data_IF_551195601137
#
_entry.id   IF_551195601137
#
_cell.length_a   1.000
_cell.length_b   1.000
_cell.length_c   1.000
_cell.angle_alpha   90.00
_cell.angle_beta   90.00
_cell.angle_gamma   90.00
#
_symmetry.space_group_name_H-M   'P 1'
#
loop_
_entity.id
_entity.type
_entity.pdbx_description
1 polymer ?
#
# COMPACT_ATOMS: atom_id res chain seq x y z
N UNK A 1 -22.41 -4.14 19.83
CA UNK A 1 -21.03 -4.28 19.14
C UNK A 1 -21.10 -5.64 18.35
N UNK A 2 -21.04 -5.58 16.96
CA UNK A 2 -20.86 -7.04 16.53
C UNK A 2 -19.47 -7.72 16.88
N UNK A 3 -19.41 -8.92 17.08
CA UNK A 3 -18.00 -9.85 17.79
C UNK A 3 -17.26 -9.71 16.29
N UNK A 4 -16.19 -8.94 16.37
CA UNK A 4 -15.02 -8.50 15.57
C UNK A 4 -14.73 -9.86 14.58
N UNK A 5 -14.50 -9.60 13.43
CA UNK A 5 -14.76 -10.83 12.48
C UNK A 5 -13.47 -11.37 12.70
N UNK A 6 -13.40 -12.95 13.09
CA UNK A 6 -12.08 -14.00 13.37
C UNK A 6 -11.83 -15.04 12.05
N UNK A 7 -10.97 -15.25 11.86
CA UNK A 7 -10.05 -16.53 11.25
C UNK A 7 -9.29 -17.59 12.14
N UNK A 8 -9.38 -18.33 11.80
CA UNK A 8 -8.61 -19.58 11.71
C UNK A 8 -7.72 -20.16 11.26
N UNK A 9 -6.56 -20.31 11.88
CA UNK A 9 -5.29 -20.40 11.19
C UNK A 9 -4.75 -22.10 11.81
N UNK A 10 -4.79 -22.93 11.25
CA UNK A 10 -3.85 -24.36 12.02
C UNK A 10 -2.15 -24.07 11.66
N UNK A 11 -1.85 -23.90 12.81
CA UNK A 11 -0.35 -23.77 12.66
C UNK A 11 0.56 -24.90 13.49
N UNK A 12 1.94 -25.30 12.65
CA UNK A 12 2.31 -26.61 12.75
C UNK A 12 3.54 -26.29 13.42
N UNK A 13 4.38 -26.60 14.91
CA UNK A 13 5.70 -26.34 15.16
C UNK A 13 6.04 -27.84 15.05
N UNK A 14 6.71 -28.69 14.37
CA UNK A 14 7.43 -29.80 14.26
C UNK A 14 6.07 -30.60 13.99
N UNK A 15 6.22 -31.90 14.82
CA UNK A 15 4.71 -32.75 14.87
C UNK A 15 3.84 -32.17 16.36
N UNK A 16 4.06 -30.96 16.24
CA UNK A 16 2.53 -30.83 16.94
C UNK A 16 1.58 -29.70 15.96
N UNK A 17 0.19 -29.00 16.42
CA UNK A 17 -0.22 -28.05 15.87
C UNK A 17 -1.40 -27.83 16.88
N UNK A 18 -1.35 -26.46 16.32
CA UNK A 18 -2.96 -25.80 17.25
C UNK A 18 -3.94 -25.28 16.18
N UNK A 19 -5.24 -25.18 16.48
CA UNK A 19 -5.73 -24.36 15.31
C UNK A 19 -5.91 -22.84 16.39
N UNK A 20 -5.39 -21.56 16.07
CA UNK A 20 -5.55 -20.27 16.25
C UNK A 20 -6.61 -19.74 15.82
N UNK A 21 -7.28 -19.07 16.67
CA UNK A 21 -8.66 -17.96 16.61
C UNK A 21 -7.64 -16.65 16.24
N UNK A 22 -8.01 -15.99 15.58
CA UNK A 22 -7.33 -14.41 15.29
C UNK A 22 -8.31 -13.65 15.11
N UNK A 23 -8.56 -12.33 15.44
CA UNK A 23 -8.85 -11.19 14.60
C UNK A 23 -8.30 -11.05 13.22
N UNK A 24 -9.45 -10.94 12.33
CA UNK A 24 -8.95 -11.31 10.88
C UNK A 24 -8.34 -9.64 10.29
N UNK A 25 -9.35 -8.64 11.14
CA UNK A 25 -9.15 -6.87 10.68
C UNK A 25 -7.90 -6.60 11.46
N UNK A 26 -6.51 -5.75 10.50
CA UNK A 26 -5.55 -5.40 12.17
C UNK A 26 -6.72 -3.78 12.32
N UNK A 27 -7.16 -3.00 11.48
CA UNK A 27 -8.26 -1.98 12.52
C UNK A 27 -8.67 -1.98 13.41
N UNK A 28 -8.43 -3.42 14.20
CA UNK A 28 -9.71 -3.47 15.73
C UNK A 28 -8.50 -2.72 16.72
N UNK A 29 -7.41 -3.24 16.08
CA UNK A 29 -6.44 -2.88 17.31
C UNK A 29 -6.26 -1.64 17.39
N UNK A 30 -6.16 -0.71 16.10
CA UNK A 30 -6.11 0.66 16.01
C UNK A 30 -5.17 1.24 14.80
N UNK A 31 -4.84 1.94 14.50
CA UNK A 31 -4.37 2.81 13.45
C UNK A 31 -3.01 2.56 13.64
N UNK A 32 -2.93 2.80 14.50
CA UNK A 32 -0.85 2.31 14.74
C UNK A 32 -0.63 1.21 14.88
N UNK A 33 -1.28 0.17 14.55
CA UNK A 33 -0.90 -1.02 14.66
C UNK A 33 -0.82 -1.36 12.85
N UNK A 34 -1.54 -1.26 12.27
CA UNK A 34 -1.46 -0.72 10.86
C UNK A 34 -0.49 -0.66 10.16
N UNK A 35 -0.08 0.32 10.20
CA UNK A 35 1.71 0.50 9.88
C UNK A 35 2.53 -0.25 10.46
N UNK A 36 2.44 -0.60 11.85
CA UNK A 36 3.79 -1.58 12.69
C UNK A 36 3.87 -3.05 12.25
N UNK A 37 2.84 -3.23 11.52
CA UNK A 37 3.02 -4.86 11.31
C UNK A 37 3.93 -4.98 10.35
N UNK A 38 4.06 -4.13 9.35
CA UNK A 38 5.50 -4.19 8.51
C UNK A 38 6.94 -4.59 9.09
N UNK A 39 6.32 -3.71 10.34
CA UNK A 39 8.25 -3.36 10.67
C UNK A 39 9.03 -4.16 11.55
N UNK A 40 7.29 -4.80 12.25
CA UNK A 40 7.59 -5.61 13.38
C UNK A 40 6.84 -6.78 13.51
N UNK A 41 6.54 -8.02 12.67
CA UNK A 41 5.88 -8.97 12.46
C UNK A 41 5.33 -9.03 14.04
N UNK A 42 5.75 -9.51 14.56
CA UNK A 42 5.68 -9.25 16.38
C UNK A 42 4.49 -9.25 16.98
N UNK A 43 4.34 -8.16 16.64
CA UNK A 43 2.93 -7.50 16.54
C UNK A 43 1.79 -7.99 16.75
N UNK A 44 1.52 -8.62 15.32
CA UNK A 44 0.54 -9.33 15.41
C UNK A 44 0.00 -10.15 16.12
N UNK A 45 0.78 -10.69 17.13
CA UNK A 45 0.33 -11.26 18.88
C UNK A 45 -1.23 -10.64 19.47
N UNK A 46 -1.03 -9.72 19.26
CA UNK A 46 -2.45 -8.95 19.53
C UNK A 46 -3.48 -9.17 19.11
N UNK A 47 -3.49 -9.96 17.71
CA UNK A 47 -5.06 -10.27 17.14
C UNK A 47 -5.38 -11.61 17.88
N UNK A 48 -4.00 -12.38 18.59
CA UNK A 48 -4.86 -14.08 18.95
C UNK A 48 -5.97 -13.82 20.11
N UNK A 49 -6.91 -14.59 20.10
CA UNK A 49 -7.54 -14.74 20.97
C UNK A 49 -6.98 -15.26 22.12
N UNK A 50 -7.61 -15.05 23.62
CA UNK A 50 -6.89 -15.42 25.10
C UNK A 50 -6.85 -17.04 24.42
N UNK A 51 -7.23 -17.54 24.18
CA UNK A 51 -7.41 -19.10 24.22
C UNK A 51 -6.38 -19.19 23.25
N UNK A 52 -6.05 -18.63 22.23
CA UNK A 52 -4.69 -19.63 20.96
C UNK A 52 -3.78 -18.54 21.31
N UNK A 53 -3.54 -17.63 22.34
CA UNK A 53 -2.65 -17.17 23.19
C UNK A 53 -2.28 -18.20 23.22
N UNK A 54 -2.82 -18.49 24.44
CA UNK A 54 -2.31 -20.28 25.41
C UNK A 54 -1.83 -21.45 24.57
N UNK A 55 -2.71 -21.73 23.48
CA UNK A 55 -2.48 -23.02 22.70
C UNK A 55 -1.21 -22.57 21.61
N UNK A 56 -0.73 -20.87 21.47
CA UNK A 56 0.74 -20.54 20.74
C UNK A 56 2.02 -20.98 21.31
N UNK A 57 1.64 -20.89 22.93
CA UNK A 57 3.14 -20.80 23.70
C UNK A 57 2.99 -22.37 23.96
N UNK A 58 1.86 -23.03 23.97
CA UNK A 58 2.80 -24.27 24.18
C UNK A 58 3.23 -25.35 23.15
N UNK A 59 2.89 -24.39 21.64
CA UNK A 59 3.79 -25.10 20.19
C UNK A 59 5.27 -24.77 20.67
N UNK A 60 5.88 -23.81 21.19
CA UNK A 60 7.01 -23.28 21.52
C UNK A 60 8.18 -22.82 20.49
N UNK A 61 6.88 -22.18 19.74
CA UNK A 61 7.85 -21.34 18.29
C UNK A 61 9.05 -20.68 18.33
N UNK A 62 9.59 -20.63 17.33
CA UNK A 62 11.58 -20.05 17.31
C UNK A 62 11.02 -18.63 16.63
N UNK A 63 11.92 -17.47 16.50
CA UNK A 63 11.94 -16.42 15.46
C UNK A 63 11.46 -16.83 14.26
N UNK A 64 11.70 -18.03 13.54
CA UNK A 64 11.22 -18.42 12.18
C UNK A 64 9.64 -18.52 11.86
N UNK A 65 9.54 -19.59 13.19
CA UNK A 65 7.88 -20.02 13.09
C UNK A 65 6.37 -18.48 13.19
N UNK A 66 7.34 -17.19 13.95
CA UNK A 66 6.32 -16.22 14.03
C UNK A 66 5.93 -15.40 12.74
N UNK A 67 7.59 -15.59 12.23
CA UNK A 67 7.11 -14.93 10.62
C UNK A 67 6.11 -15.82 9.60
N UNK A 68 6.40 -17.39 9.62
CA UNK A 68 5.59 -18.12 9.12
C UNK A 68 3.95 -17.79 9.47
N UNK A 69 3.55 -17.76 11.06
CA UNK A 69 2.54 -17.53 11.45
C UNK A 69 1.84 -16.35 10.94
N UNK A 70 2.61 -15.10 11.04
CA UNK A 70 2.15 -14.03 10.34
C UNK A 70 1.74 -14.34 8.89
N UNK A 71 2.52 -14.79 8.14
CA UNK A 71 2.11 -15.27 6.44
C UNK A 71 0.98 -15.91 6.81
N UNK A 72 0.62 -17.26 7.83
CA UNK A 72 -0.72 -17.78 7.43
C UNK A 72 -1.85 -17.11 7.63
N UNK A 73 -1.40 -16.20 8.62
CA UNK A 73 -2.44 -15.04 9.21
C UNK A 73 -3.05 -14.06 8.18
N UNK A 74 -2.21 -13.78 7.27
CA UNK A 74 -2.10 -12.33 6.27
C UNK A 74 -3.36 -13.15 5.32
N UNK A 75 -2.51 -14.24 4.69
CA UNK A 75 -3.66 -15.47 3.97
C UNK A 75 -4.76 -15.21 4.09
N UNK A 76 -4.87 -16.20 5.62
CA UNK A 76 -6.52 -16.11 6.17
C UNK A 76 -7.35 -14.72 6.33
N UNK A 77 -7.13 -13.90 6.38
CA UNK A 77 -7.70 -12.68 6.86
C UNK A 77 -7.76 -11.55 5.28
N UNK A 78 -6.87 -12.37 3.90
CA UNK A 78 -7.37 -11.96 2.79
C UNK A 78 -6.42 -10.69 2.49
N UNK A 79 -5.53 -10.55 3.42
CA UNK A 79 -4.15 -9.47 3.09
C UNK A 79 -3.15 -10.46 2.44
N UNK A 80 -2.18 -9.26 2.28
CA UNK A 80 -0.75 -9.70 1.80
C UNK A 80 0.59 -8.49 2.22
N UNK A 81 1.54 -8.77 1.88
CA UNK A 81 2.59 -7.24 2.42
C UNK A 81 1.76 -6.19 1.72
N UNK A 82 1.86 -6.63 0.38
CA UNK A 82 1.53 -5.50 -0.20
C UNK A 82 -0.27 -4.96 0.14
N UNK A 83 -0.96 -5.06 0.19
CA UNK A 83 -1.87 -4.90 0.79
C UNK A 83 -1.67 -4.03 2.14
N UNK A 84 -1.21 -4.24 2.95
CA UNK A 84 -0.93 -3.99 4.23
C UNK A 84 0.56 -2.90 4.07
N UNK A 85 1.04 -2.61 2.45
CA UNK A 85 1.89 -1.19 2.03
C UNK A 85 0.81 -0.55 1.95
N UNK A 86 -0.25 -0.75 0.41
CA UNK A 86 -1.31 -0.09 0.72
C UNK A 86 -2.13 0.41 1.77
N UNK A 87 -2.24 -0.14 2.81
CA UNK A 87 -3.13 0.45 4.02
C UNK A 87 -2.17 1.39 4.56
N UNK A 88 -0.59 1.22 4.39
CA UNK A 88 0.15 2.16 5.47
C UNK A 88 -0.20 3.34 4.33
N UNK A 89 0.26 3.41 2.99
CA UNK A 89 0.00 4.73 1.71
C UNK A 89 -1.67 5.04 2.26
N UNK A 90 -2.35 4.69 2.55
CA UNK A 90 -3.72 5.06 2.52
C UNK A 90 -3.31 5.89 3.91
N UNK A 91 -2.78 5.38 4.78
CA UNK A 91 -2.69 6.68 5.95
C UNK A 91 -1.74 7.95 5.80
N UNK A 92 -0.76 7.33 5.17
CA UNK A 92 -0.03 8.73 4.59
C UNK A 92 -0.35 9.47 3.74
N UNK A 93 -1.88 9.37 2.89
CA UNK A 93 -2.34 9.91 2.00
C UNK A 93 -3.95 10.22 1.86
N UNK A 94 -4.65 10.34 3.45
CA UNK A 94 -5.75 10.04 3.85
C UNK A 94 -6.48 11.39 3.21
N UNK A 95 -6.65 12.62 2.92
CA UNK A 95 -7.20 13.68 1.98
C UNK A 95 -7.06 13.30 0.75
N UNK A 96 -6.36 12.55 0.37
CA UNK A 96 -6.20 12.38 -1.53
C UNK A 96 -7.10 11.21 -1.70
N UNK A 97 -7.02 9.88 -0.75
CA UNK A 97 -7.80 9.19 -0.76
C UNK A 97 -9.56 9.29 -0.35
N UNK A 98 -9.84 10.03 0.75
CA UNK A 98 -11.10 10.64 1.04
C UNK A 98 -11.50 10.86 -0.12
N UNK A 99 -11.10 11.88 -1.03
CA UNK A 99 -11.52 12.50 -1.97
C UNK A 99 -11.78 11.09 -3.17
N UNK A 100 -10.44 10.74 -3.94
CA UNK A 100 -10.82 9.74 -4.19
C UNK A 100 -12.56 8.49 -3.94
N UNK A 101 -12.35 8.55 -3.00
CA UNK A 101 -13.17 6.97 -2.49
C UNK A 101 -14.52 7.42 -2.28
N UNK A 102 -14.60 9.12 -2.19
CA UNK A 102 -16.10 9.79 -1.97
C UNK A 102 -16.10 9.74 -3.57
N UNK A 103 -15.69 10.35 -4.42
CA UNK A 103 -15.77 10.57 -5.93
C UNK A 103 -16.61 9.14 -6.64
N UNK A 104 -15.30 8.00 -6.35
CA UNK A 104 -15.49 7.06 -7.47
C UNK A 104 -15.91 5.50 -6.60
N UNK A 105 -16.24 5.74 -5.29
CA UNK A 105 -16.88 4.97 -4.55
C UNK A 105 -18.36 5.16 -3.47
N UNK A 106 -18.19 6.49 -3.67
CA UNK A 106 -19.25 6.86 -2.58
C UNK A 106 -19.18 6.33 -1.05
N UNK A 107 -17.64 5.63 -1.03
CA UNK A 107 -17.83 5.18 0.47
C UNK A 107 -17.01 6.83 0.82
N UNK A 108 -17.25 6.48 2.54
CA UNK A 108 -16.38 7.71 3.29
C UNK A 108 -15.11 6.73 3.72
N UNK A 109 -14.38 7.33 4.09
CA UNK A 109 -12.83 6.55 4.27
C UNK A 109 -12.72 6.30 5.49
N UNK A 110 -13.44 7.36 6.40
CA UNK A 110 -13.08 7.55 8.10
C UNK A 110 -14.21 6.09 8.52
N UNK A 111 -15.25 5.12 7.77
CA UNK A 111 -15.76 4.17 8.04
C UNK A 111 -14.17 3.22 8.07
N UNK A 112 -13.84 3.04 7.92
CA UNK A 112 -12.56 2.34 8.18
C UNK A 112 -11.94 2.53 9.31
N UNK A 113 -11.39 3.62 9.50
CA UNK A 113 -11.05 4.03 10.90
C UNK A 113 -11.81 3.38 12.38
N UNK A 114 -13.32 3.62 11.87
CA UNK A 114 -13.81 3.28 12.63
C UNK A 114 -14.78 1.76 12.54
N UNK A 115 -14.07 0.84 11.93
CA UNK A 115 -14.09 -0.52 12.00
C UNK A 115 -16.13 -0.75 11.19
N UNK A 116 -16.22 -0.43 10.30
CA UNK A 116 -17.22 -0.17 9.61
C UNK A 116 -16.69 -0.85 8.06
N UNK A 117 -15.51 -0.53 7.56
CA UNK A 117 -15.25 -1.08 6.64
C UNK A 117 -13.91 -1.80 6.44
N UNK A 118 -13.95 -2.91 6.31
CA UNK A 118 -12.85 -4.31 6.47
C UNK A 118 -11.65 -3.72 5.94
N UNK A 119 -10.48 -3.43 6.65
CA UNK A 119 -8.83 -3.22 6.48
C UNK A 119 -8.75 -4.07 4.63
N UNK A 120 -9.16 -5.17 4.61
CA UNK A 120 -9.39 -5.81 2.96
C UNK A 120 -9.42 -5.19 2.29
N UNK A 121 -10.91 -4.77 2.10
CA UNK A 121 -11.84 -4.24 1.79
C UNK A 121 -10.89 -2.64 1.33
N UNK A 122 -10.53 -2.08 1.59
CA UNK A 122 -9.84 -0.78 1.59
C UNK A 122 -8.68 -1.21 0.78
N UNK A 123 -7.84 -2.39 1.55
CA UNK A 123 -6.48 -2.45 0.88
C UNK A 123 -6.84 -2.55 -1.12
N UNK A 124 -7.70 -3.57 -1.25
CA UNK A 124 -8.09 -3.34 -2.95
C UNK A 124 -8.44 -2.13 -3.29
N UNK A 125 -9.03 -1.30 -2.80
CA UNK A 125 -9.59 -0.01 -3.25
C UNK A 125 -8.43 1.03 -3.69
N UNK A 126 -7.71 0.67 -2.33
CA UNK A 126 -6.54 2.13 -2.52
C UNK A 126 -5.87 1.32 -3.69
N UNK A 127 -5.45 -0.14 -3.91
CA UNK A 127 -4.40 -0.68 -5.08
C UNK A 127 -5.03 -0.21 -6.38
N UNK A 128 -6.22 0.00 -6.57
CA UNK A 128 -7.27 0.26 -7.73
C UNK A 128 -6.89 1.65 -7.73
N UNK A 129 -7.35 2.50 -6.94
CA UNK A 129 -6.62 4.40 -7.04
C UNK A 129 -5.12 4.13 -7.75
N UNK A 130 -4.11 3.23 -6.74
CA UNK A 130 -3.12 3.69 -6.95
C UNK A 130 -2.20 3.11 -8.25
N UNK A 131 -3.49 2.88 -8.82
CA UNK A 131 -2.69 2.39 -10.42
C UNK A 131 -3.68 3.07 -11.27
N UNK A 132 -4.04 4.20 -11.10
CA UNK A 132 -4.89 4.74 -11.66
C UNK A 132 -4.13 6.60 -11.63
N UNK A 133 -4.04 6.74 -12.65
CA UNK A 133 -3.15 8.19 -12.56
C UNK A 133 -4.08 9.14 -12.61
N UNK A 134 -5.46 9.48 -13.33
CA UNK A 134 -6.07 10.14 -12.74
C UNK A 134 -6.84 10.43 -11.70
N UNK A 135 -6.67 9.46 -10.55
CA UNK A 135 -6.57 9.74 -9.11
C UNK A 135 -6.14 10.62 -7.99
N UNK A 136 -6.47 11.38 -7.41
CA UNK A 136 -5.47 12.19 -7.09
C UNK A 136 -4.46 11.25 -6.38
N UNK A 137 -4.51 10.32 -5.46
CA UNK A 137 -4.06 9.22 -4.98
C UNK A 137 -3.01 8.60 -6.25
N UNK A 138 -3.46 8.23 -6.94
CA UNK A 138 -2.77 7.48 -7.98
C UNK A 138 -1.81 8.84 -8.58
N UNK A 139 -1.91 9.59 -8.86
CA UNK A 139 -1.35 11.05 -9.14
C UNK A 139 -0.10 11.32 -8.46
N UNK A 140 -0.45 11.42 -6.79
CA UNK A 140 0.53 11.12 -5.51
C UNK A 140 1.62 9.91 -6.29
N UNK A 141 1.40 8.89 -6.37
CA UNK A 141 1.98 7.31 -6.20
C UNK A 141 2.91 7.45 -7.90
N UNK A 142 2.32 8.09 -8.73
CA UNK A 142 3.33 8.60 -9.76
C UNK A 142 4.28 9.90 -9.74
N UNK A 143 4.10 10.73 -9.15
CA UNK A 143 4.32 11.60 -8.43
C UNK A 143 4.33 12.57 -9.75
N UNK A 144 2.81 12.97 -10.05
CA UNK A 144 2.36 14.20 -10.93
C UNK A 144 1.61 15.29 -10.21
N UNK A 145 2.16 16.33 -10.93
CA UNK A 145 1.62 17.59 -9.90
C UNK A 145 -0.14 18.22 -10.15
N UNK A 146 -0.39 17.42 -10.81
CA UNK A 146 -1.84 17.48 -11.18
C UNK A 146 -2.57 16.28 -11.86
N UNK A 147 -3.79 15.90 -10.96
CA UNK A 147 -4.43 14.75 -11.45
C UNK A 147 -4.73 14.80 -12.53
N UNK A 148 -4.26 14.74 -13.69
CA UNK A 148 -4.96 14.56 -15.44
C UNK A 148 -5.98 14.29 -15.30
N UNK A 149 -6.83 14.75 -16.02
CA UNK A 149 -8.58 13.92 -16.64
C UNK A 149 -7.64 12.93 -17.78
N UNK A 150 -8.89 11.54 -17.65
CA UNK A 150 -8.28 10.60 -18.58
C UNK A 150 -8.14 10.59 -19.73
N UNK A 151 -8.76 12.08 -20.51
CA UNK A 151 -8.56 12.96 -21.80
C UNK A 151 -7.28 13.11 -21.93
N UNK A 152 -6.36 13.93 -21.19
CA UNK A 152 -5.48 14.66 -21.02
C UNK A 152 -4.12 13.85 -20.86
N UNK A 153 -4.55 12.84 -20.43
CA UNK A 153 -3.45 11.20 -20.52
C UNK A 153 -3.77 10.79 -21.54
N UNK A 154 -5.11 10.66 -22.23
CA UNK A 154 -4.51 10.12 -23.84
C UNK A 154 -3.80 10.96 -24.48
N UNK A 155 -4.33 12.41 -24.52
CA UNK A 155 -3.48 13.31 -25.29
C UNK A 155 -2.12 13.11 -25.16
N UNK A 156 -1.90 13.62 -24.12
CA UNK A 156 -0.03 13.10 -23.51
C UNK A 156 0.77 11.88 -24.01
N UNK A 157 0.10 10.69 -24.08
CA UNK A 157 0.41 9.62 -24.74
C UNK A 157 0.50 9.58 -25.94
N UNK A 158 -0.94 9.78 -26.27
CA UNK A 158 -0.72 10.09 -28.05
C UNK A 158 0.37 10.85 -28.23
N UNK A 159 0.70 11.83 -27.86
CA UNK A 159 1.77 12.99 -28.45
C UNK A 159 2.85 12.31 -28.23
N UNK A 160 3.18 11.75 -27.03
CA UNK A 160 4.50 11.29 -26.61
C UNK A 160 4.96 9.96 -27.67
N UNK A 161 3.55 9.13 -27.77
CA UNK A 161 3.91 8.32 -29.07
C UNK A 161 4.30 7.96 -30.32
N UNK A 162 3.94 9.83 -30.96
CA UNK A 162 4.29 10.38 -32.13
C UNK A 162 5.23 11.31 -31.91
N UNK A 163 6.51 11.06 -30.74
CA UNK A 163 7.09 12.38 -30.72
C UNK A 163 8.66 11.55 -31.25
N UNK A 164 9.41 11.98 -32.24
CA UNK A 164 10.59 11.27 -32.43
C UNK A 164 11.21 10.63 -31.44
N UNK A 165 11.52 11.08 -30.06
CA UNK A 165 12.16 10.85 -29.21
C UNK A 165 11.66 9.80 -28.35
N UNK A 166 10.19 9.82 -28.84
CA UNK A 166 9.76 8.31 -27.35
C UNK A 166 9.65 8.84 -26.10
N UNK A 167 9.88 10.30 -25.90
CA UNK A 167 9.85 10.77 -24.70
C UNK A 167 8.50 10.98 -24.20
N UNK A 168 8.29 10.89 -22.69
CA UNK A 168 7.36 10.93 -21.93
C UNK A 168 6.83 12.42 -22.07
N UNK A 169 5.57 12.49 -22.50
CA UNK A 169 5.12 13.72 -22.65
C UNK A 169 4.83 14.84 -21.42
N UNK A 170 5.54 16.04 -21.38
CA UNK A 170 5.94 17.23 -20.22
C UNK A 170 5.11 17.14 -19.24
N UNK A 171 3.80 16.79 -19.17
CA UNK A 171 2.46 16.79 -18.16
C UNK A 171 2.54 15.34 -17.76
N UNK A 172 3.04 14.24 -18.03
CA UNK A 172 3.56 12.91 -17.79
C UNK A 172 4.69 12.90 -17.02
N UNK A 173 5.27 13.69 -16.99
CA UNK A 173 6.97 13.49 -16.79
C UNK A 173 6.89 13.58 -14.87
N UNK A 174 7.66 12.64 -14.28
CA UNK A 174 7.25 12.49 -12.59
C UNK A 174 8.16 14.27 -12.18
N UNK A 175 8.16 14.51 -11.14
CA UNK A 175 9.14 15.16 -10.69
C UNK A 175 10.43 15.00 -10.16
N UNK A 176 10.80 13.54 -10.16
CA UNK A 176 12.02 12.92 -10.69
C UNK A 176 12.80 13.00 -11.37
N UNK A 177 12.09 12.61 -12.89
CA UNK A 177 12.60 12.89 -14.01
C UNK A 177 12.55 14.33 -14.32
N UNK A 178 11.64 15.42 -13.96
CA UNK A 178 12.02 16.80 -14.22
C UNK A 178 13.71 17.58 -13.74
N UNK A 179 13.83 16.45 -11.99
CA UNK A 179 15.21 17.41 -11.26
C UNK A 179 16.14 16.37 -12.07
N UNK A 180 16.07 15.21 -12.64
CA UNK A 180 17.18 14.18 -13.53
C UNK A 180 17.53 15.14 -15.10
N UNK A 181 16.37 15.39 -15.13
CA UNK A 181 16.66 16.51 -16.59
C UNK A 181 17.28 17.96 -16.48
N UNK A 182 17.54 18.58 -15.35
CA UNK A 182 17.39 19.36 -14.67
C UNK A 182 19.18 19.43 -14.43
N UNK A 183 19.37 18.27 -13.76
CA UNK A 183 20.70 18.19 -13.70
C UNK A 183 21.54 17.80 -15.07
N UNK A 184 20.82 16.75 -15.65
CA UNK A 184 21.82 16.62 -17.31
C UNK A 184 21.70 18.10 -17.75
N UNK A 185 20.74 18.79 -18.06
CA UNK A 185 21.02 20.38 -18.50
C UNK A 185 22.12 20.90 -18.07
N UNK A 186 21.68 21.04 -16.80
CA UNK A 186 23.66 21.47 -16.28
C UNK A 186 24.25 21.22 -16.38
N UNK A 187 24.62 19.79 -16.06
CA UNK A 187 25.72 19.38 -16.82
C UNK A 187 25.72 19.63 -17.97
N UNK A 188 25.09 19.36 -18.98
CA UNK A 188 25.41 19.65 -20.40
C UNK A 188 25.91 21.18 -20.69
N UNK A 189 24.75 21.80 -19.56
CA UNK A 189 25.41 23.73 -19.89
C UNK A 189 27.05 23.76 -19.00
N UNK A 190 27.21 23.24 -18.27
CA UNK A 190 28.98 23.09 -17.14
C UNK A 190 30.07 22.32 -18.38
N UNK A 191 29.65 21.78 -19.34
CA UNK A 191 30.56 20.97 -20.65
C UNK A 191 31.08 21.72 -21.18
N UNK A 192 29.44 22.18 -21.94
CA UNK A 192 29.44 23.63 -23.05
C UNK A 192 30.22 24.85 -22.50
N UNK A 193 30.21 25.48 -21.25
CA UNK A 193 31.05 26.32 -20.91
C UNK A 193 32.50 26.55 -20.66
N UNK A 194 32.25 24.71 -20.46
CA UNK A 194 33.82 24.13 -20.32
C UNK A 194 34.89 23.98 -21.90
N UNK A 195 34.39 24.20 -22.70
CA UNK A 195 34.53 24.35 -24.27
C UNK A 195 34.64 22.71 -24.87
N UNK A 196 34.12 22.01 -24.16
CA UNK A 196 34.04 20.37 -24.32
C UNK A 196 32.72 20.46 -25.31
N UNK A 197 32.93 20.13 -26.40
CA UNK A 197 31.60 19.67 -27.16
C UNK A 197 31.60 18.32 -27.08
N UNK A 198 30.56 17.35 -27.36
CA UNK A 198 29.79 16.26 -27.32
C UNK A 198 30.67 15.65 -28.25
#
# INVERSE_FOLDING_TARGET
MGTAPTVIVTFHVGDRSADLEMTADPMTLGVEWCATFLENPSKFRRLLTTNSGFALFSLFPSPDDWQRLFTLWMEAAGLSAEKLHYLRLALQHLEAIEVDFLRHFQIDIFGWLRGEIPSRRVANLVADLAARPETRFGAAMFGIVTPLAAGEIMLAQSVAANSEAKKPHMLLKTLAEMDAEREEREKIKRMRARGLSA
#
